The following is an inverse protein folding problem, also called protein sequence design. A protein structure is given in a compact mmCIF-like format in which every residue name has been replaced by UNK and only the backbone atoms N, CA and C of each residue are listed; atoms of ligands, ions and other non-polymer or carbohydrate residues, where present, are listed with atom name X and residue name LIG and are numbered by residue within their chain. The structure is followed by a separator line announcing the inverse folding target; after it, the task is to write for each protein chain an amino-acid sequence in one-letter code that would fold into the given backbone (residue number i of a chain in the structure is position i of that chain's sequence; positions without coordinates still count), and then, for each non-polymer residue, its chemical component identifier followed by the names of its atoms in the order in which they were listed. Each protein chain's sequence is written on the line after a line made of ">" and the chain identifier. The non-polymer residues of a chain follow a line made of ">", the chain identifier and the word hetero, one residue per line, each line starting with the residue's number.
data_IF_213824744481
#
_entry.id   IF_213824744481
#
_cell.length_a   1.000
_cell.length_b   1.000
_cell.length_c   1.000
_cell.angle_alpha   90.00
_cell.angle_beta   90.00
_cell.angle_gamma   90.00
#
_symmetry.space_group_name_H-M   'P 1'
#
loop_
_entity.id
_entity.type
_entity.pdbx_description
1 polymer ?
#
# COMPACT_ATOMS: atom_id res chain seq x y z
N UNK A 1 1.20 -2.82 -15.52
CA UNK A 1 2.48 -3.10 -14.99
C UNK A 1 3.60 -2.23 -15.95
N UNK A 2 3.34 -1.90 -17.21
CA UNK A 2 4.27 -0.81 -18.12
C UNK A 2 4.82 0.15 -17.33
N UNK A 3 4.02 0.74 -16.35
CA UNK A 3 4.66 1.92 -15.39
C UNK A 3 5.50 1.71 -14.01
N UNK A 4 5.20 0.49 -13.50
CA UNK A 4 5.33 -0.35 -12.42
C UNK A 4 6.37 -1.13 -12.63
N UNK A 5 7.42 -0.44 -12.03
CA UNK A 5 9.01 -1.12 -12.23
C UNK A 5 9.82 -1.90 -11.08
N UNK A 6 9.10 -1.58 -10.31
CA UNK A 6 9.19 -2.35 -8.56
C UNK A 6 7.78 -3.13 -7.84
N UNK A 7 8.33 -4.52 -7.40
CA UNK A 7 7.56 -5.21 -6.67
C UNK A 7 8.18 -5.45 -5.67
N UNK A 8 7.47 -5.70 -4.27
CA UNK A 8 7.90 -5.92 -3.65
C UNK A 8 6.23 -6.78 -2.51
N UNK A 9 6.85 -7.55 -1.72
CA UNK A 9 6.03 -8.82 -1.07
C UNK A 9 6.55 -9.06 0.18
N UNK A 10 6.04 -8.34 1.39
CA UNK A 10 5.46 -8.53 2.92
C UNK A 10 5.54 -9.82 3.68
N UNK A 11 6.12 -10.52 4.26
CA UNK A 11 5.26 -11.43 4.96
C UNK A 11 5.18 -11.30 6.55
N UNK A 12 4.21 -11.03 7.09
CA UNK A 12 4.21 -11.16 8.75
C UNK A 12 3.43 -11.80 9.14
N UNK A 13 4.39 -12.88 9.81
CA UNK A 13 3.82 -14.47 10.39
C UNK A 13 3.81 -13.75 12.40
N UNK A 14 3.18 -14.48 12.86
CA UNK A 14 3.13 -14.50 14.48
C UNK A 14 2.05 -13.83 15.21
N UNK A 15 1.45 -14.63 16.45
CA UNK A 15 0.66 -14.41 17.18
C UNK A 15 0.72 -12.77 17.71
N UNK A 16 2.55 -12.21 18.28
CA UNK A 16 2.23 -11.40 18.70
C UNK A 16 2.19 -9.70 17.90
N UNK A 17 1.82 -10.29 16.29
CA UNK A 17 2.40 -9.01 15.36
C UNK A 17 0.51 -8.76 14.77
N UNK A 18 -0.17 -9.06 15.61
CA UNK A 18 -1.66 -9.03 14.69
C UNK A 18 -1.95 -7.79 14.78
N UNK A 19 -1.64 -6.54 15.94
CA UNK A 19 -2.09 -5.57 15.88
C UNK A 19 -1.20 -4.80 14.54
N UNK A 20 -0.07 -5.49 14.35
CA UNK A 20 0.45 -4.43 13.44
C UNK A 20 0.01 -4.93 11.92
N UNK A 21 -0.67 -6.28 11.94
CA UNK A 21 -1.30 -6.79 10.77
C UNK A 21 -2.56 -5.89 10.68
N UNK A 22 -3.32 -5.51 11.14
CA UNK A 22 -4.37 -4.96 11.40
C UNK A 22 -4.51 -3.47 11.47
N UNK A 23 -3.33 -2.58 11.70
CA UNK A 23 -3.08 -1.65 11.26
C UNK A 23 -2.75 -1.36 10.34
N UNK A 24 -1.61 -2.36 9.94
CA UNK A 24 -1.90 -1.87 8.05
C UNK A 24 -2.26 -2.33 6.94
N UNK A 25 -3.29 -3.27 7.21
CA UNK A 25 -4.64 -3.50 6.36
C UNK A 25 -5.61 -2.13 6.58
N UNK A 26 -5.53 -2.13 7.72
CA UNK A 26 -6.87 -0.84 7.61
C UNK A 26 -6.35 0.51 6.84
N UNK A 27 -4.66 0.90 7.18
CA UNK A 27 -3.97 2.19 6.44
C UNK A 27 -4.03 1.55 4.86
N UNK A 28 -4.01 0.61 4.46
CA UNK A 28 -3.74 0.19 3.09
C UNK A 28 -4.92 0.40 2.63
N UNK A 29 -6.09 -0.03 3.11
CA UNK A 29 -7.58 -0.32 2.73
C UNK A 29 -7.61 1.30 2.65
N UNK A 30 -7.38 1.82 3.46
CA UNK A 30 -7.70 3.58 3.28
C UNK A 30 -7.51 4.35 2.31
N UNK A 31 -6.12 3.97 2.34
CA UNK A 31 -5.10 4.78 1.39
C UNK A 31 -5.45 4.38 -0.05
N UNK A 32 -5.71 2.95 -0.36
CA UNK A 32 -6.15 2.64 -1.64
C UNK A 32 -7.33 2.78 -2.25
N UNK A 33 -8.25 2.82 -0.98
CA UNK A 33 -9.66 3.39 -1.44
C UNK A 33 -9.72 4.67 -2.02
N UNK A 34 -9.22 5.89 -1.66
CA UNK A 34 -9.29 6.73 -1.93
C UNK A 34 -8.34 7.03 -3.54
N UNK A 35 -7.20 6.28 -3.77
CA UNK A 35 -6.46 6.59 -4.86
C UNK A 35 -6.89 5.37 -5.78
N UNK A 36 -7.47 4.39 -5.95
CA UNK A 36 -8.18 3.74 -6.76
C UNK A 36 -9.94 3.98 -7.13
N UNK A 37 -10.17 5.52 -6.29
CA UNK A 37 -11.87 5.57 -6.80
C UNK A 37 -11.94 5.98 -8.12
N UNK A 38 -12.90 5.39 -9.05
CA UNK A 38 -12.67 6.41 -10.42
C UNK A 38 -13.48 7.38 -10.24
N UNK A 39 -12.93 8.24 -11.19
CA UNK A 39 -13.37 9.78 -10.64
C UNK A 39 -14.37 9.64 -11.30
N UNK A 40 -15.44 10.26 -10.11
CA UNK A 40 -16.76 9.76 -10.72
C UNK A 40 -17.40 10.99 -11.61
N UNK A 41 -18.49 9.92 -12.22
CA UNK A 41 -18.89 10.59 -13.91
C UNK A 41 -19.83 11.74 -12.67
N UNK A 42 -19.42 12.59 -12.91
CA UNK A 42 -20.38 13.77 -12.53
C UNK A 42 -21.32 14.02 -14.06
N UNK A 43 -22.67 13.58 -14.10
CA UNK A 43 -23.53 14.03 -15.10
C UNK A 43 -23.62 15.22 -15.04
N UNK A 44 -23.20 15.92 -16.14
CA UNK A 44 -23.07 17.20 -16.90
C UNK A 44 -23.19 17.87 -17.93
N UNK A 45 -24.04 17.50 -18.72
CA UNK A 45 -24.30 17.76 -20.31
C UNK A 45 -23.87 19.48 -20.17
N UNK A 46 -22.88 19.49 -20.73
CA UNK A 46 -22.51 20.52 -21.54
C UNK A 46 -21.66 21.62 -20.59
N UNK A 47 -20.06 20.77 -20.45
CA UNK A 47 -19.08 21.76 -20.16
C UNK A 47 -17.42 21.22 -21.07
N UNK A 48 -17.00 22.02 -22.23
CA UNK A 48 -16.15 21.29 -22.38
C UNK A 48 -14.67 21.37 -21.90
N UNK A 49 -14.31 19.88 -21.41
CA UNK A 49 -13.46 19.81 -20.99
C UNK A 49 -11.56 19.73 -21.38
N UNK A 50 -11.09 20.38 -21.15
CA UNK A 50 -9.92 20.86 -21.77
C UNK A 50 -9.21 18.78 -21.28
N UNK A 51 -8.52 18.43 -22.47
CA UNK A 51 -8.24 17.27 -22.37
C UNK A 51 -7.91 16.36 -21.14
N UNK A 52 -8.34 15.28 -20.29
CA UNK A 52 -8.12 15.01 -19.01
C UNK A 52 -6.87 14.33 -19.74
N UNK A 53 -5.37 14.50 -19.13
CA UNK A 53 -4.34 13.70 -19.43
C UNK A 53 -4.60 12.67 -18.92
N UNK A 54 -5.00 11.42 -19.44
CA UNK A 54 -4.62 10.22 -18.92
C UNK A 54 -4.97 9.82 -17.41
N UNK A 55 -5.59 9.36 -16.33
CA UNK A 55 -5.78 9.04 -15.28
C UNK A 55 -4.43 8.52 -14.77
N UNK A 56 -3.61 9.63 -14.29
CA UNK A 56 -1.86 9.51 -13.58
C UNK A 56 -2.38 7.94 -12.50
N UNK A 57 -1.89 6.50 -12.65
CA UNK A 57 -1.83 5.72 -12.18
C UNK A 57 -1.07 6.07 -10.82
N UNK A 58 -1.56 5.43 -9.42
CA UNK A 58 -1.27 6.13 -8.61
C UNK A 58 0.44 5.49 -8.53
N UNK A 59 1.32 6.46 -7.87
CA UNK A 59 2.70 6.30 -8.08
C UNK A 59 3.04 4.68 -7.59
N UNK A 60 1.96 3.99 -6.23
CA UNK A 60 2.58 3.36 -5.57
C UNK A 60 0.88 1.94 -5.41
N UNK A 61 0.52 1.05 -5.56
CA UNK A 61 -0.35 0.30 -5.54
C UNK A 61 0.24 -1.08 -4.52
N UNK A 62 -1.12 -0.93 -3.35
CA UNK A 62 -0.62 -1.72 -2.42
C UNK A 62 -2.16 -2.81 -2.14
N UNK A 63 -1.94 -3.93 -1.54
CA UNK A 63 -2.75 -4.71 -0.70
C UNK A 63 -2.55 -5.58 0.24
N UNK A 64 -2.97 -5.73 1.03
CA UNK A 64 -2.39 -6.95 2.04
C UNK A 64 -3.98 -8.05 2.24
N UNK A 65 -3.50 -9.29 2.33
CA UNK A 65 -4.35 -9.80 2.63
C UNK A 65 -3.90 -11.42 3.68
N UNK A 66 -4.82 -11.57 4.69
CA UNK A 66 -4.71 -12.17 5.94
C UNK A 66 -4.22 -13.71 5.10
N UNK A 67 -3.40 -14.66 6.14
CA UNK A 67 -3.15 -16.33 5.91
C UNK A 67 -3.18 -16.82 6.78
N UNK A 68 -3.39 -17.81 7.13
CA UNK A 68 -3.28 -18.38 7.96
C UNK A 68 -4.68 -18.86 8.78
N UNK A 69 -4.98 -19.95 9.24
CA UNK A 69 -6.73 -20.66 10.08
C UNK A 69 -6.74 -19.33 10.83
N UNK A 70 -5.82 -19.19 12.04
CA UNK A 70 -6.09 -18.80 13.13
C UNK A 70 -5.47 -17.07 12.85
N UNK A 71 -5.51 -16.32 11.40
CA UNK A 71 -5.57 -14.93 11.12
C UNK A 71 -4.21 -14.35 11.94
N UNK A 72 -3.07 -14.91 12.06
CA UNK A 72 -2.00 -14.54 12.75
C UNK A 72 -0.68 -14.04 11.61
N UNK A 73 -1.30 -14.21 10.38
CA UNK A 73 -0.22 -14.05 9.08
C UNK A 73 -0.88 -13.18 8.18
N UNK A 74 0.21 -12.33 7.71
CA UNK A 74 -0.56 -11.18 6.49
C UNK A 74 -0.08 -11.39 5.38
N UNK A 75 -0.11 -11.07 4.07
CA UNK A 75 0.58 -10.95 3.07
C UNK A 75 0.64 -9.12 2.73
N UNK A 76 1.71 -8.73 2.77
CA UNK A 76 1.32 -7.17 1.64
C UNK A 76 1.76 -7.69 0.29
N UNK A 77 1.24 -7.05 -0.86
CA UNK A 77 1.63 -6.97 -1.98
C UNK A 77 1.94 -5.69 -2.06
N UNK A 78 3.32 -5.13 -2.76
CA UNK A 78 3.28 -4.22 -3.11
C UNK A 78 3.55 -3.96 -4.77
N UNK A 79 3.07 -2.80 -5.36
CA UNK A 79 3.66 -2.34 -7.20
C UNK A 79 4.12 -0.81 -6.83
N UNK A 80 5.08 -0.30 -7.52
CA UNK A 80 5.32 0.88 -7.79
C UNK A 80 6.26 1.43 -9.03
N UNK A 81 6.09 2.31 -9.36
CA UNK A 81 6.74 2.56 -10.08
C UNK A 81 8.47 3.49 -10.00
N UNK A 82 8.78 3.78 -8.28
CA UNK A 82 10.32 3.70 -7.63
C UNK A 82 10.54 2.74 -6.84
N UNK A 83 11.86 2.27 -6.56
CA UNK A 83 12.19 1.83 -5.23
C UNK A 83 12.37 2.66 -3.72
N UNK A 84 12.43 3.78 -4.02
CA UNK A 84 12.21 4.78 -3.16
C UNK A 84 10.74 4.66 -2.68
N UNK A 85 9.77 4.73 -3.54
CA UNK A 85 8.36 4.62 -2.89
C UNK A 85 8.10 3.49 -1.84
N UNK A 86 8.69 2.41 -2.45
CA UNK A 86 8.59 1.15 -1.83
C UNK A 86 9.15 1.24 -0.56
N UNK A 87 10.04 1.68 -0.49
CA UNK A 87 10.93 1.82 1.16
C UNK A 87 10.23 2.86 1.77
N UNK A 88 9.99 3.86 1.63
CA UNK A 88 8.99 4.90 1.88
C UNK A 88 7.69 4.23 2.62
N UNK A 89 6.94 3.36 2.00
CA UNK A 89 5.86 2.54 2.08
C UNK A 89 6.54 1.46 3.28
N UNK A 90 7.42 1.35 3.22
CA UNK A 90 7.83 -0.14 4.44
C UNK A 90 8.28 0.67 5.57
N UNK A 91 8.79 1.58 5.48
CA UNK A 91 10.00 1.96 6.76
C UNK A 91 8.42 2.76 7.40
N UNK A 92 7.25 3.47 6.50
CA UNK A 92 6.03 3.72 7.25
C UNK A 92 5.36 2.87 8.10
N UNK A 93 4.94 1.59 7.26
CA UNK A 93 4.32 0.45 7.94
C UNK A 93 4.79 -0.54 9.05
N UNK A 94 5.76 -0.42 8.82
CA UNK A 94 6.76 -1.82 9.62
C UNK A 94 7.88 -1.32 10.55
N UNK A 95 7.67 0.37 10.95
CA UNK A 95 8.09 1.08 11.98
C UNK A 95 7.65 0.46 13.47
N UNK A 96 6.31 -0.01 13.56
CA UNK A 96 5.83 -0.54 14.82
C UNK A 96 6.17 -2.08 15.16
N UNK A 97 7.60 -2.76 14.17
CA UNK A 97 8.29 -3.36 14.08
C UNK A 97 9.40 -3.45 15.29
N UNK A 98 10.31 -1.73 15.82
CA UNK A 98 10.66 -1.89 16.71
C UNK A 98 11.16 -2.89 17.76
N UNK A 99 10.27 -2.76 18.89
CA UNK A 99 10.36 -3.03 19.81
C UNK A 99 10.22 -4.56 20.04
N UNK A 100 10.39 -5.43 18.29
CA UNK A 100 10.68 -6.28 18.05
C UNK A 100 11.77 -7.38 17.90
N UNK A 101 12.68 -5.99 17.04
CA UNK A 101 13.50 -6.07 15.68
C UNK A 101 15.03 -5.53 16.86
N UNK A 102 14.57 -4.80 18.07
CA UNK A 102 15.67 -3.69 18.55
C UNK A 102 15.83 -2.48 17.37
N UNK A 103 15.86 -2.32 16.61
CA UNK A 103 15.55 -1.67 15.42
C UNK A 103 14.54 -1.36 14.26
N UNK A 104 13.99 0.18 13.90
CA UNK A 104 13.13 0.06 12.53
C UNK A 104 13.31 0.05 11.47
N UNK A 105 12.63 -1.37 10.95
CA UNK A 105 13.12 -1.43 9.40
C UNK A 105 13.48 -0.43 8.75
N UNK A 106 14.37 -0.70 7.70
CA UNK A 106 14.37 0.39 6.44
C UNK A 106 14.74 1.72 6.85
N UNK A 107 15.55 1.57 7.71
CA UNK A 107 15.94 3.41 8.86
C UNK A 107 17.05 3.87 8.06
N UNK A 108 17.55 3.16 6.84
CA UNK A 108 18.80 3.34 6.41
C UNK A 108 19.07 3.38 4.95
N UNK A 109 17.97 3.73 4.43
CA UNK A 109 17.43 3.52 2.74
C UNK A 109 16.49 4.31 2.27
#
# INVERSE_FOLDING_TARGET
>A
MQEYNVVAMVVLLGPKLKHIQDQMQDEVKNVMSVQLHPPTSGGGRYAARPQALHPQSPPLVASCSPFSRMGTGMVARIVAVSTESVYTFLRHHLAALEPFLGVTPYSSS
#
